data_IF_380818805541
#
_entry.id   IF_380818805541
#
_cell.length_a   1.000
_cell.length_b   1.000
_cell.length_c   1.000
_cell.angle_alpha   90.00
_cell.angle_beta   90.00
_cell.angle_gamma   90.00
#
_symmetry.space_group_name_H-M   'P 1'
#
loop_
_entity.id
_entity.type
_entity.pdbx_description
1 polymer ?
#
# COMPACT_ATOMS: atom_id res chain seq x y z
N UNK A 1 26.48 -43.90 -21.91
CA UNK A 1 25.66 -42.92 -22.36
C UNK A 1 24.15 -43.00 -21.92
N UNK A 2 23.49 -42.16 -20.65
CA UNK A 2 22.63 -42.48 -20.15
C UNK A 2 21.07 -41.22 -21.11
N UNK A 3 20.62 -41.82 -21.93
CA UNK A 3 19.54 -41.73 -22.50
C UNK A 3 18.25 -40.91 -21.62
N UNK A 4 18.48 -39.27 -21.45
CA UNK A 4 17.49 -38.25 -20.72
C UNK A 4 16.36 -38.83 -21.33
N UNK A 5 15.44 -38.92 -20.56
CA UNK A 5 13.96 -39.50 -20.63
C UNK A 5 13.34 -37.53 -20.31
N UNK A 6 13.10 -37.02 -21.79
CA UNK A 6 12.37 -36.01 -22.29
C UNK A 6 11.42 -35.64 -21.49
N UNK A 7 10.30 -37.12 -21.55
CA UNK A 7 9.01 -37.06 -20.51
C UNK A 7 8.60 -36.50 -19.56
N UNK A 8 9.96 -36.73 -18.82
CA UNK A 8 10.06 -36.93 -17.31
C UNK A 8 10.57 -35.13 -17.45
N UNK A 9 11.49 -34.92 -17.61
CA UNK A 9 11.63 -33.46 -17.87
C UNK A 9 10.60 -32.02 -18.57
N UNK A 10 9.86 -32.75 -18.93
CA UNK A 10 8.99 -31.97 -19.08
C UNK A 10 7.47 -32.16 -18.66
N UNK A 11 7.62 -32.82 -17.72
CA UNK A 11 6.48 -33.06 -16.71
C UNK A 11 7.08 -32.05 -14.98
N UNK A 12 7.93 -32.21 -15.20
CA UNK A 12 9.54 -31.28 -14.03
C UNK A 12 9.14 -29.96 -14.38
N UNK A 13 9.04 -29.76 -15.48
CA UNK A 13 8.76 -28.05 -16.07
C UNK A 13 7.47 -27.85 -16.19
N UNK A 14 6.56 -28.67 -16.55
CA UNK A 14 4.62 -28.60 -16.23
C UNK A 14 4.31 -28.29 -15.14
N UNK A 15 5.02 -28.99 -13.92
CA UNK A 15 5.12 -29.26 -12.42
C UNK A 15 5.18 -27.58 -11.50
N UNK A 16 6.18 -27.50 -12.23
CA UNK A 16 7.26 -25.70 -11.87
C UNK A 16 6.04 -24.57 -12.10
N UNK A 17 5.71 -24.43 -13.60
CA UNK A 17 4.62 -23.57 -13.80
C UNK A 17 3.47 -23.83 -13.07
N UNK A 18 3.33 -25.12 -13.16
CA UNK A 18 1.40 -25.15 -12.64
C UNK A 18 1.34 -25.61 -11.65
N UNK A 19 2.47 -26.27 -10.58
CA UNK A 19 2.23 -26.77 -9.07
C UNK A 19 2.91 -26.86 -8.61
N UNK A 20 2.88 -25.83 -7.38
CA UNK A 20 3.50 -26.34 -5.85
C UNK A 20 2.66 -26.05 -5.04
N UNK A 21 1.27 -25.46 -5.46
CA UNK A 21 0.09 -25.44 -4.67
C UNK A 21 0.53 -26.98 -3.56
N UNK A 22 0.72 -27.00 -2.94
CA UNK A 22 1.00 -28.16 -1.72
C UNK A 22 1.70 -27.54 -0.38
N UNK A 23 1.91 -25.96 -0.47
CA UNK A 23 2.26 -25.67 0.99
C UNK A 23 1.40 -24.22 0.81
N UNK A 24 0.49 -23.81 1.11
CA UNK A 24 -0.26 -22.50 1.41
C UNK A 24 0.23 -21.28 2.65
N UNK A 25 1.22 -22.66 3.25
CA UNK A 25 1.73 -21.45 4.58
C UNK A 25 2.90 -20.65 4.43
N UNK A 26 3.51 -20.84 2.75
CA UNK A 26 4.64 -19.83 2.68
C UNK A 26 4.56 -18.44 1.82
N UNK A 27 3.32 -18.30 1.51
CA UNK A 27 2.64 -17.64 0.76
C UNK A 27 3.07 -15.64 1.50
N UNK A 28 3.83 -15.57 2.99
CA UNK A 28 4.18 -14.57 3.34
C UNK A 28 5.87 -14.57 3.69
N UNK A 29 6.53 -13.72 3.14
CA UNK A 29 7.75 -13.72 4.31
C UNK A 29 7.40 -13.81 5.76
N UNK A 30 7.61 -15.20 6.56
CA UNK A 30 7.73 -15.04 7.77
C UNK A 30 8.73 -14.30 8.64
N UNK A 31 8.45 -13.12 8.95
CA UNK A 31 9.11 -12.64 9.82
C UNK A 31 10.19 -13.52 11.26
N UNK A 32 11.26 -13.43 10.80
CA UNK A 32 12.20 -14.13 11.51
C UNK A 32 12.06 -13.70 12.97
N UNK A 33 10.95 -14.15 13.90
CA UNK A 33 10.88 -13.67 15.32
C UNK A 33 12.32 -15.00 16.17
N UNK A 34 12.67 -14.28 16.80
CA UNK A 34 14.12 -15.31 17.31
C UNK A 34 13.18 -16.55 18.19
N UNK A 35 14.18 -17.48 17.90
CA UNK A 35 13.57 -18.67 18.22
C UNK A 35 13.73 -18.35 19.73
N UNK A 36 12.44 -18.35 20.18
CA UNK A 36 11.75 -18.58 22.13
C UNK A 36 11.81 -20.21 22.02
N UNK A 37 13.08 -20.82 23.10
CA UNK A 37 12.96 -22.14 23.49
C UNK A 37 11.54 -23.10 23.74
N UNK A 38 12.14 -24.12 22.73
CA UNK A 38 11.03 -25.47 22.37
C UNK A 38 11.86 -26.09 23.79
N UNK A 39 10.67 -26.30 24.71
CA UNK A 39 11.08 -26.90 25.84
C UNK A 39 10.68 -28.96 25.34
N UNK A 40 11.80 -29.74 25.38
CA UNK A 40 11.48 -31.15 25.17
C UNK A 40 9.86 -31.97 25.17
N UNK A 41 9.26 -32.27 24.93
CA UNK A 41 8.31 -33.14 25.43
C UNK A 41 7.86 -34.16 24.50
N UNK A 42 8.47 -35.60 24.41
CA UNK A 42 7.96 -36.54 24.46
C UNK A 42 7.07 -36.79 22.79
N UNK A 43 7.08 -37.75 22.06
CA UNK A 43 5.95 -38.63 21.33
C UNK A 43 5.75 -39.83 22.09
N UNK A 44 4.73 -39.78 22.49
CA UNK A 44 4.50 -41.08 22.72
C UNK A 44 2.61 -41.50 21.69
N UNK A 45 3.05 -42.35 21.36
CA UNK A 45 2.15 -43.34 19.81
C UNK A 45 0.47 -43.20 20.52
N UNK A 46 -0.49 -43.56 19.88
CA UNK A 46 -1.30 -44.23 20.21
C UNK A 46 -2.47 -44.67 20.94
N UNK A 47 -3.42 -44.28 20.42
CA UNK A 47 -5.20 -45.14 20.80
C UNK A 47 -6.16 -44.49 21.18
N UNK A 48 -7.37 -44.04 20.13
CA UNK A 48 -8.56 -44.91 20.88
C UNK A 48 -9.64 -43.96 21.75
N UNK A 49 -10.90 -43.36 21.68
CA UNK A 49 -11.42 -42.58 22.37
C UNK A 49 -12.57 -41.63 21.68
N UNK A 50 -13.68 -42.27 21.83
CA UNK A 50 -15.11 -41.11 21.75
C UNK A 50 -14.93 -40.08 22.75
N UNK A 51 -15.57 -38.97 22.79
CA UNK A 51 -16.80 -38.27 23.28
C UNK A 51 -17.25 -37.03 22.21
N UNK A 52 -18.72 -36.85 22.33
CA UNK A 52 -19.07 -35.75 22.08
C UNK A 52 -19.35 -34.87 23.49
N UNK A 53 -18.64 -33.30 22.22
CA UNK A 53 -19.04 -32.44 23.58
C UNK A 53 -19.74 -31.08 22.74
N UNK A 54 -20.42 -30.45 23.34
CA UNK A 54 -21.27 -29.20 22.72
C UNK A 54 -20.57 -28.21 22.62
N UNK A 55 -20.99 -27.35 21.61
CA UNK A 55 -21.45 -26.14 21.45
C UNK A 55 -20.66 -24.98 22.72
N UNK A 56 -19.66 -24.28 21.89
CA UNK A 56 -19.52 -23.23 22.82
C UNK A 56 -18.74 -21.84 21.52
N UNK A 57 -19.58 -21.11 21.39
CA UNK A 57 -19.41 -19.45 20.50
C UNK A 57 -18.91 -18.96 21.70
N UNK A 58 -17.43 -18.66 21.62
CA UNK A 58 -16.34 -18.04 21.96
C UNK A 58 -16.39 -16.80 21.11
N UNK A 59 -17.42 -15.99 21.23
CA UNK A 59 -16.37 -14.71 20.64
C UNK A 59 -15.79 -13.98 21.68
N UNK A 60 -14.85 -13.94 21.75
CA UNK A 60 -13.60 -13.10 22.18
C UNK A 60 -13.36 -11.53 22.06
N UNK A 61 -14.46 -10.95 22.20
CA UNK A 61 -14.92 -9.22 22.61
C UNK A 61 -13.36 -8.58 23.79
N UNK A 62 -12.57 -8.91 23.76
CA UNK A 62 -11.32 -8.46 24.12
C UNK A 62 -11.77 -6.83 24.74
N UNK A 63 -12.35 -6.46 26.06
CA UNK A 63 -12.39 -5.37 26.48
C UNK A 63 -11.40 -5.48 27.55
N UNK A 64 -10.76 -4.22 26.92
CA UNK A 64 -9.14 -3.26 27.81
C UNK A 64 -9.34 -2.26 28.79
N UNK A 65 -10.19 -2.77 29.93
CA UNK A 65 -9.90 -1.67 31.06
C UNK A 65 -9.34 -1.96 32.37
N UNK A 66 -8.97 -1.15 32.80
CA UNK A 66 -8.26 -1.16 34.61
C UNK A 66 -6.35 -2.01 34.22
N UNK A 67 -5.63 -1.29 34.93
CA UNK A 67 -5.56 -0.42 35.70
C UNK A 67 -3.60 0.74 35.80
N UNK A 68 -3.89 1.30 36.61
CA UNK A 68 -2.88 1.79 37.74
C UNK A 68 -1.18 2.82 36.93
N UNK A 69 -1.33 4.03 37.40
CA UNK A 69 -0.56 4.78 37.96
C UNK A 69 0.73 4.44 39.01
N UNK A 70 1.89 4.32 38.54
CA UNK A 70 2.85 5.53 39.48
C UNK A 70 4.32 4.96 38.97
N UNK A 71 5.20 5.89 38.28
CA UNK A 71 6.24 6.10 38.97
C UNK A 71 7.66 5.58 38.00
N UNK A 72 7.63 6.73 37.12
CA UNK A 72 9.05 6.36 37.13
C UNK A 72 9.53 7.85 36.15
N UNK A 73 9.44 8.90 37.56
CA UNK A 73 10.40 9.96 37.42
C UNK A 73 11.93 9.90 37.34
N UNK A 74 12.44 9.91 36.27
CA UNK A 74 14.08 10.61 36.01
C UNK A 74 14.36 10.81 34.92
N UNK A 75 14.73 12.33 34.49
CA UNK A 75 15.18 12.25 33.12
C UNK A 75 14.70 12.48 31.59
N UNK A 76 14.26 13.58 31.41
CA UNK A 76 14.41 14.10 30.26
C UNK A 76 13.85 15.63 29.79
N UNK A 77 14.13 16.22 31.04
CA UNK A 77 14.01 18.11 30.66
C UNK A 77 15.21 18.22 29.59
N UNK A 78 14.98 17.42 28.55
CA UNK A 78 16.11 17.82 27.30
C UNK A 78 15.18 18.93 26.43
N UNK A 79 15.52 20.06 26.59
CA UNK A 79 15.33 21.22 25.99
C UNK A 79 14.81 21.43 25.04
N UNK A 80 13.66 22.19 24.81
CA UNK A 80 12.88 22.77 23.61
C UNK A 80 13.71 23.70 23.08
N UNK A 81 14.91 23.49 22.56
CA UNK A 81 15.86 24.56 21.68
C UNK A 81 14.88 24.88 20.69
N UNK A 82 14.33 26.28 20.32
CA UNK A 82 13.76 26.52 19.35
C UNK A 82 14.18 26.55 18.00
N UNK A 83 13.28 25.90 17.28
CA UNK A 83 13.50 25.20 15.72
C UNK A 83 13.49 26.62 14.96
N UNK A 84 14.89 27.27 15.00
CA UNK A 84 15.02 28.56 14.60
C UNK A 84 15.10 28.34 13.12
N UNK A 85 14.21 28.63 12.28
CA UNK A 85 13.73 28.66 11.51
C UNK A 85 14.80 27.71 10.33
N UNK A 86 14.86 26.62 10.23
CA UNK A 86 15.05 25.68 9.17
C UNK A 86 14.43 26.19 7.88
N UNK A 87 14.57 26.86 7.13
CA UNK A 87 13.84 27.01 5.58
C UNK A 87 13.67 26.02 5.37
N UNK A 88 13.04 25.08 5.08
CA UNK A 88 13.42 24.15 4.38
C UNK A 88 12.85 24.62 2.87
N UNK A 89 14.20 24.41 2.44
CA UNK A 89 14.35 24.48 1.23
C UNK A 89 13.44 24.07 0.22
N UNK A 90 12.41 24.14 0.03
CA UNK A 90 11.23 23.31 -0.89
C UNK A 90 12.07 23.12 -2.35
N UNK A 91 12.38 22.48 -2.26
CA UNK A 91 13.20 21.90 -3.81
C UNK A 91 11.83 21.21 -4.60
N UNK A 92 11.35 21.95 -5.82
CA UNK A 92 10.67 21.53 -6.57
C UNK A 92 10.68 20.71 -8.22
N UNK A 93 10.86 19.43 -8.33
CA UNK A 93 11.62 18.24 -8.94
C UNK A 93 10.16 17.71 -10.40
N UNK A 94 10.59 18.45 -10.92
CA UNK A 94 10.39 18.11 -12.83
C UNK A 94 11.37 16.92 -13.09
N UNK A 95 10.06 15.55 -14.10
CA UNK A 95 10.62 14.55 -14.37
C UNK A 95 10.39 14.80 -16.12
N UNK A 96 11.59 14.98 -16.95
CA UNK A 96 11.66 15.52 -18.19
C UNK A 96 11.91 13.91 -19.13
N UNK A 97 11.18 13.60 -19.97
CA UNK A 97 11.30 12.25 -20.60
C UNK A 97 12.03 12.47 -21.47
N UNK A 98 12.79 11.80 -21.75
CA UNK A 98 13.87 12.26 -22.73
C UNK A 98 14.34 10.74 -23.60
N UNK A 99 15.21 11.12 -24.99
CA UNK A 99 15.21 9.98 -25.71
C UNK A 99 16.78 9.30 -25.07
N UNK A 100 16.76 8.08 -25.50
CA UNK A 100 18.30 7.14 -24.60
C UNK A 100 19.58 7.86 -25.57
N UNK A 101 20.37 8.56 -24.83
CA UNK A 101 21.96 8.93 -25.18
C UNK A 101 21.54 10.41 -25.45
N UNK A 102 20.81 11.16 -24.84
CA UNK A 102 20.78 12.61 -24.64
C UNK A 102 21.62 13.00 -24.00
N UNK A 103 22.46 13.97 -23.68
CA UNK A 103 23.15 14.84 -23.27
C UNK A 103 22.73 15.45 -22.55
N UNK A 104 23.69 15.56 -21.00
CA UNK A 104 22.76 16.46 -20.24
C UNK A 104 23.12 18.16 -20.34
N UNK A 105 24.34 18.60 -21.57
CA UNK A 105 24.08 19.98 -22.05
C UNK A 105 22.81 20.18 -22.54
N UNK A 106 22.74 19.10 -23.41
CA UNK A 106 21.24 19.52 -24.63
C UNK A 106 19.78 19.61 -23.43
N UNK A 107 20.19 18.49 -22.20
CA UNK A 107 19.13 18.92 -21.64
C UNK A 107 18.91 20.89 -20.80
N UNK A 108 20.14 21.36 -20.81
CA UNK A 108 20.31 22.60 -19.76
C UNK A 108 19.75 23.29 -21.05
N UNK A 109 20.46 23.18 -22.15
CA UNK A 109 20.52 24.51 -23.37
C UNK A 109 18.57 24.63 -23.51
N UNK A 110 17.56 23.75 -23.50
CA UNK A 110 16.36 23.76 -23.41
C UNK A 110 15.92 24.58 -22.04
N UNK A 111 16.08 23.81 -21.07
CA UNK A 111 16.21 24.65 -19.94
C UNK A 111 16.86 25.80 -19.08
N UNK A 112 17.62 26.15 -20.27
CA UNK A 112 18.64 27.29 -20.11
C UNK A 112 17.98 28.53 -19.19
N UNK A 113 17.28 29.34 -19.63
CA UNK A 113 16.25 30.03 -19.00
C UNK A 113 15.91 30.39 -17.69
N UNK A 114 16.00 29.09 -17.23
CA UNK A 114 15.15 28.69 -15.73
C UNK A 114 16.67 28.19 -14.90
N UNK A 115 17.51 27.69 -15.38
CA UNK A 115 19.10 27.35 -14.82
C UNK A 115 18.27 26.29 -13.31
N UNK A 116 17.59 25.27 -14.11
CA UNK A 116 17.44 23.92 -13.23
C UNK A 116 19.12 23.25 -12.77
N UNK A 117 18.59 22.40 -11.66
CA UNK A 117 20.05 21.69 -11.31
C UNK A 117 19.26 20.39 -12.00
N UNK A 118 20.77 19.62 -13.13
CA UNK A 118 19.80 18.79 -14.13
C UNK A 118 20.49 17.17 -13.69
N UNK A 119 19.84 16.30 -13.05
CA UNK A 119 20.31 14.88 -13.14
C UNK A 119 19.72 13.56 -14.08
N UNK A 120 20.51 13.11 -14.92
CA UNK A 120 20.27 12.63 -15.75
C UNK A 120 19.53 10.88 -15.07
N UNK A 121 18.95 10.20 -14.97
CA UNK A 121 18.14 9.18 -14.59
C UNK A 121 17.53 8.21 -15.81
N UNK A 122 17.69 7.00 -15.33
CA UNK A 122 17.03 5.44 -16.24
C UNK A 122 16.00 5.29 -14.72
N UNK A 123 15.07 4.90 -15.23
CA UNK A 123 14.19 3.51 -14.99
C UNK A 123 13.70 2.15 -15.34
N UNK A 124 13.83 1.38 -15.13
CA UNK A 124 13.26 0.01 -15.76
C UNK A 124 12.12 -0.30 -15.19
N UNK A 125 11.51 0.30 -15.64
CA UNK A 125 9.58 -0.52 -15.61
C UNK A 125 9.03 -1.90 -16.15
N UNK A 126 9.07 -2.88 -15.31
CA UNK A 126 9.22 -4.29 -15.47
C UNK A 126 10.69 -5.17 -16.44
N UNK A 127 10.07 -5.31 -17.74
CA UNK A 127 11.12 -5.89 -18.43
C UNK A 127 12.08 -5.15 -18.48
N UNK A 128 13.26 -5.73 -18.81
CA UNK A 128 14.83 -5.16 -18.96
C UNK A 128 15.29 -4.47 -20.22
N UNK A 129 13.78 -4.68 -21.68
CA UNK A 129 13.73 -4.21 -22.76
C UNK A 129 13.01 -2.77 -22.32
N UNK A 130 12.39 -2.57 -21.35
CA UNK A 130 11.69 -1.56 -21.24
C UNK A 130 12.41 -0.20 -20.15
N UNK A 131 13.19 0.69 -20.68
CA UNK A 131 14.27 1.37 -20.11
C UNK A 131 13.41 2.68 -20.45
N UNK A 132 13.34 3.38 -19.35
CA UNK A 132 12.77 4.82 -19.56
C UNK A 132 13.73 6.06 -19.28
N UNK A 133 14.62 6.88 -19.98
CA UNK A 133 15.07 7.68 -19.90
C UNK A 133 14.37 9.11 -19.49
N UNK A 134 15.08 9.77 -18.48
CA UNK A 134 14.66 11.22 -17.97
C UNK A 134 15.32 11.76 -17.49
N UNK A 135 15.34 12.92 -17.70
CA UNK A 135 15.99 14.22 -16.97
C UNK A 135 15.14 14.36 -15.64
N UNK A 136 15.60 14.33 -14.26
CA UNK A 136 15.34 15.10 -13.23
C UNK A 136 16.08 16.57 -12.88
N UNK A 137 15.16 17.71 -13.15
CA UNK A 137 15.11 18.90 -13.36
C UNK A 137 14.36 19.11 -11.52
N UNK A 138 15.89 19.83 -10.74
CA UNK A 138 15.43 20.44 -9.36
C UNK A 138 15.71 21.89 -9.51
N UNK A 139 14.06 22.70 -9.00
CA UNK A 139 13.98 24.13 -8.75
C UNK A 139 14.14 24.29 -7.90
N UNK A 140 14.75 25.91 -7.79
CA UNK A 140 14.87 26.49 -6.31
C UNK A 140 13.26 27.18 -6.19
N UNK A 141 12.75 27.34 -7.30
CA UNK A 141 11.68 28.50 -7.11
C UNK A 141 10.17 27.89 -7.72
N UNK A 142 9.28 27.64 -6.85
CA UNK A 142 7.85 26.79 -7.49
C UNK A 142 7.41 28.03 -9.16
N UNK A 143 7.46 28.99 -8.98
CA UNK A 143 7.05 29.59 -10.28
C UNK A 143 7.88 29.27 -11.68
N UNK A 144 8.78 29.05 -11.14
CA UNK A 144 9.68 28.24 -12.58
C UNK A 144 9.64 27.12 -13.04
N UNK A 145 9.05 26.42 -12.05
CA UNK A 145 8.99 24.66 -12.35
C UNK A 145 7.80 25.43 -12.71
N UNK A 146 6.72 25.52 -12.69
CA UNK A 146 5.36 25.81 -13.00
C UNK A 146 5.00 26.53 -14.38
N UNK A 147 5.88 27.22 -14.69
CA UNK A 147 6.37 28.53 -15.72
C UNK A 147 6.59 27.50 -16.85
N UNK A 148 8.12 26.85 -16.36
CA UNK A 148 8.89 26.09 -17.38
C UNK A 148 7.55 24.84 -17.66
N UNK A 149 6.95 24.20 -16.83
CA UNK A 149 5.48 23.00 -17.52
C UNK A 149 5.23 23.81 -18.86
N UNK A 150 4.28 25.21 -18.03
CA UNK A 150 3.37 25.64 -19.15
C UNK A 150 3.99 25.82 -20.07
N UNK A 151 5.23 26.45 -20.30
CA UNK A 151 5.69 26.93 -21.61
C UNK A 151 6.38 25.75 -22.59
N UNK A 152 7.09 24.43 -21.83
CA UNK A 152 7.91 23.63 -22.62
C UNK A 152 7.12 22.67 -22.82
N UNK A 153 6.13 22.24 -22.13
CA UNK A 153 5.47 20.76 -22.17
C UNK A 153 4.65 20.30 -23.36
N UNK A 154 4.78 19.75 -24.03
CA UNK A 154 4.37 19.94 -25.18
C UNK A 154 5.28 20.30 -26.43
N UNK A 155 6.13 20.99 -26.37
CA UNK A 155 6.98 21.68 -26.96
C UNK A 155 7.84 20.63 -28.05
N UNK A 156 8.50 20.48 -29.46
CA UNK A 156 8.73 19.57 -29.99
C UNK A 156 10.38 20.56 -30.27
N UNK A 157 10.94 18.49 -29.27
CA UNK A 157 12.82 19.10 -28.91
C UNK A 157 13.09 17.99 -30.01
N UNK A 158 13.07 17.57 -31.22
CA UNK A 158 13.30 16.54 -31.52
C UNK A 158 15.30 16.79 -32.01
N UNK A 159 15.40 17.89 -31.79
CA UNK A 159 16.90 17.89 -32.37
C UNK A 159 17.93 18.21 -31.25
N UNK A 160 17.21 18.65 -30.06
CA UNK A 160 17.96 18.51 -28.92
C UNK A 160 18.06 17.08 -28.16
N UNK A 161 16.90 16.94 -27.71
CA UNK A 161 16.63 15.65 -26.54
C UNK A 161 16.25 14.28 -27.43
N UNK A 162 15.95 14.34 -29.10
CA UNK A 162 15.27 13.29 -29.83
C UNK A 162 13.92 13.03 -29.26
N UNK A 163 13.39 13.81 -28.43
CA UNK A 163 11.50 14.02 -28.47
C UNK A 163 10.63 14.48 -29.17
N UNK A 164 9.72 14.41 -29.75
CA UNK A 164 8.55 15.20 -30.68
C UNK A 164 7.72 16.23 -29.83
N UNK A 165 7.36 15.46 -28.62
CA UNK A 165 6.31 16.28 -27.71
C UNK A 165 7.02 15.86 -26.13
N UNK A 166 7.74 17.17 -25.75
CA UNK A 166 8.63 17.17 -24.54
C UNK A 166 7.27 17.01 -23.53
N UNK A 167 7.29 16.08 -22.65
CA UNK A 167 6.73 15.47 -21.67
C UNK A 167 7.19 15.83 -20.24
N UNK A 168 6.78 16.96 -19.70
CA UNK A 168 6.94 17.75 -18.16
C UNK A 168 6.01 17.06 -17.24
N UNK A 169 6.52 15.91 -16.19
CA UNK A 169 5.76 15.89 -14.95
C UNK A 169 6.35 16.72 -13.98
N UNK A 170 5.46 17.33 -13.20
CA UNK A 170 6.01 17.90 -12.02
C UNK A 170 5.68 16.60 -10.58
N UNK A 171 6.22 16.32 -9.86
CA UNK A 171 6.50 15.00 -8.82
C UNK A 171 6.91 16.03 -7.51
N UNK A 172 6.36 14.93 -6.58
CA UNK A 172 5.98 15.44 -5.41
C UNK A 172 7.24 15.02 -4.54
N UNK A 173 7.54 15.70 -3.26
CA UNK A 173 8.71 14.83 -2.80
C UNK A 173 8.40 13.82 -2.19
N UNK A 174 9.34 12.52 -1.74
CA UNK A 174 9.27 11.34 -1.30
C UNK A 174 8.39 12.01 0.08
N UNK A 175 8.37 12.78 0.50
CA UNK A 175 8.08 12.94 2.00
C UNK A 175 6.54 13.46 1.71
N UNK A 176 6.46 14.57 0.61
CA UNK A 176 4.89 15.03 0.24
C UNK A 176 3.89 13.89 -0.41
N UNK A 177 4.80 13.13 -1.44
CA UNK A 177 4.26 11.43 -1.63
C UNK A 177 3.42 10.62 -0.79
N UNK A 178 4.46 10.49 0.36
CA UNK A 178 4.39 9.53 0.90
C UNK A 178 3.03 9.99 2.22
N UNK A 179 2.58 11.60 2.32
CA UNK A 179 1.48 11.90 3.31
C UNK A 179 0.76 12.35 2.11
N UNK A 180 0.72 12.16 1.39
CA UNK A 180 -0.27 11.95 0.40
C UNK A 180 -1.44 11.04 0.03
N UNK A 181 -0.87 9.76 0.06
CA UNK A 181 -1.01 8.09 0.23
C UNK A 181 -1.20 7.95 1.25
N UNK A 182 -1.10 8.02 2.11
CA UNK A 182 -1.88 8.15 4.17
C UNK A 182 -2.79 9.04 3.93
N UNK A 183 -2.79 9.83 3.81
CA UNK A 183 -4.31 10.77 3.44
C UNK A 183 -5.26 10.14 2.65
N UNK A 184 -5.12 9.53 1.78
CA UNK A 184 -5.32 8.69 0.67
C UNK A 184 -6.20 7.61 1.22
N UNK A 185 -5.24 6.50 1.41
CA UNK A 185 -5.73 5.97 2.49
C UNK A 185 -6.60 5.73 3.77
N UNK A 186 -6.17 6.96 4.36
CA UNK A 186 -7.42 7.24 5.42
C UNK A 186 -8.31 7.39 4.92
N UNK A 187 -8.75 8.28 4.28
CA UNK A 187 -10.04 8.62 3.29
C UNK A 187 -10.39 7.10 3.01
N UNK A 188 -10.11 6.91 2.49
CA UNK A 188 -10.50 5.26 1.88
C UNK A 188 -10.96 4.40 3.17
N UNK A 189 -10.14 4.11 3.88
CA UNK A 189 -10.84 3.96 5.46
C UNK A 189 -12.08 4.26 6.31
N UNK A 190 -12.39 5.33 6.17
CA UNK A 190 -13.55 6.24 6.49
C UNK A 190 -14.56 5.93 5.50
N UNK A 191 -14.38 5.79 4.40
CA UNK A 191 -15.31 5.86 3.03
C UNK A 191 -15.79 4.72 3.63
N UNK A 192 -15.24 3.52 3.58
CA UNK A 192 -15.69 1.96 3.84
C UNK A 192 -16.26 1.72 5.11
N UNK A 193 -16.28 2.19 6.16
CA UNK A 193 -16.55 2.56 7.83
C UNK A 193 -17.83 3.23 7.63
N UNK A 194 -17.98 4.37 6.56
CA UNK A 194 -19.83 4.95 6.53
C UNK A 194 -20.10 4.00 5.64
N UNK A 195 -20.01 3.31 4.58
CA UNK A 195 -20.42 2.35 3.83
C UNK A 195 -21.25 1.31 4.53
N UNK A 196 -19.93 0.67 5.75
CA UNK A 196 -20.69 -0.60 6.41
C UNK A 196 -21.43 0.00 7.17
N UNK A 197 -21.63 0.98 8.17
CA UNK A 197 -22.63 1.55 8.89
C UNK A 197 -24.07 2.04 8.00
N UNK A 198 -23.81 2.74 7.18
CA UNK A 198 -25.16 2.69 6.19
C UNK A 198 -25.59 1.61 6.33
N UNK A 199 -25.23 0.30 5.48
CA UNK A 199 -25.61 -1.23 5.33
C UNK A 199 -26.44 -1.23 6.39
N UNK A 200 -25.50 -1.61 7.53
CA UNK A 200 -26.02 -1.75 9.20
C UNK A 200 -27.55 -1.27 9.42
N UNK A 201 -27.52 0.08 9.23
CA UNK A 201 -28.84 0.67 9.11
C UNK A 201 -29.75 0.23 8.16
N UNK A 202 -29.53 0.37 6.48
CA UNK A 202 -30.77 -0.80 5.77
C UNK A 202 -30.87 -1.54 6.69
N UNK A 203 -30.25 -2.62 6.90
CA UNK A 203 -30.39 -3.98 7.20
C UNK A 203 -31.78 -4.15 8.53
N UNK A 204 -30.76 -3.24 9.50
CA UNK A 204 -31.69 -2.87 10.49
C UNK A 204 -33.02 -2.05 10.41
N UNK A 205 -33.36 -1.01 9.44
CA UNK A 205 -34.75 -1.08 8.60
C UNK A 205 -35.49 -1.97 7.58
N UNK A 206 -34.41 -2.70 7.46
CA UNK A 206 -35.57 -3.85 6.34
C UNK A 206 -36.19 -4.88 7.58
N UNK A 207 -35.27 -5.51 8.48
CA UNK A 207 -35.68 -6.27 9.44
C UNK A 207 -36.92 -5.69 10.35
N UNK A 208 -36.78 -4.62 10.53
CA UNK A 208 -37.99 -3.60 11.20
C UNK A 208 -39.56 -3.58 10.47
N UNK A 209 -39.12 -3.24 8.96
CA UNK A 209 -40.33 -3.33 8.29
C UNK A 209 -40.79 -5.22 8.22
N UNK A 210 -39.85 -5.58 7.84
CA UNK A 210 -40.05 -7.34 7.78
C UNK A 210 -40.96 -7.57 8.92
N UNK A 211 -40.54 -7.63 9.93
CA UNK A 211 -41.37 -7.80 11.44
C UNK A 211 -42.94 -6.92 11.33
N UNK A 212 -42.52 -6.05 11.09
CA UNK A 212 -43.87 -5.52 11.00
C UNK A 212 -45.19 -5.93 10.14
N UNK A 213 -44.50 -6.02 8.94
CA UNK A 213 -45.22 -6.66 7.79
C UNK A 213 -45.48 -8.18 8.58
N UNK A 214 -44.66 -9.36 8.77
CA UNK A 214 -45.08 -10.64 8.85
C UNK A 214 -45.15 -11.42 10.22
N UNK A 215 -44.72 -10.64 11.28
CA UNK A 215 -45.25 -10.95 12.41
C UNK A 215 -46.61 -11.59 12.98
N UNK A 216 -47.01 -11.87 13.41
CA UNK A 216 -48.57 -12.08 13.81
C UNK A 216 -48.31 -11.11 14.59
N UNK A 217 -49.52 -10.22 14.23
CA UNK A 217 -49.50 -9.34 15.73
C UNK A 217 -50.49 -9.97 16.97
N UNK A 218 -49.92 -10.63 18.02
CA UNK A 218 -50.87 -11.36 19.00
C UNK A 218 -51.69 -11.09 19.48
N UNK A 219 -52.67 -9.68 19.16
CA UNK A 219 -53.71 -9.00 19.60
C UNK A 219 -55.12 -10.01 19.30
N UNK A 220 -55.27 -10.95 18.64
CA UNK A 220 -56.26 -11.70 18.05
C UNK A 220 -56.51 -13.13 18.99
N UNK A 221 -56.25 -13.51 19.66
CA UNK A 221 -56.75 -14.32 20.78
C UNK A 221 -57.20 -14.60 21.65
N UNK A 222 -57.63 -13.62 22.19
CA UNK A 222 -58.89 -13.00 23.10
C UNK A 222 -60.16 -13.01 23.19
N UNK A 223 -60.55 -12.61 21.93
CA UNK A 223 -61.65 -12.75 21.93
C UNK A 223 -63.03 -13.83 21.56
N UNK A 224 -62.55 -14.81 21.08
CA UNK A 224 -63.10 -16.33 21.33
C UNK A 224 -63.43 -17.37 22.18
N UNK A 225 -63.54 -16.51 23.12
CA UNK A 225 -64.18 -16.82 24.56
C UNK A 225 -65.14 -16.25 25.31
N UNK A 226 -66.37 -16.37 25.07
CA UNK A 226 -68.18 -16.34 25.60
C UNK A 226 -69.22 -16.40 24.61
#
# INVERSE_FOLDING_TARGET
MVKRDLEKEKQMELAAIWGSETDGDLRYPRRRRAAAKRPNAISTTSGSGNEEVEDDHLSDLGSDAISEDRASDIAAQKSKKAKKNKKTNTTYRLHCFIEPGTEKNAVRTVFEAYEPKVELRTSQKGNLLNKTHYAVLTFRNKAMALHAVKVLDGTNQYDLLGVKELKLRLMLSRKEHNAARQKMRKRLREERGRQLMEESNEDAEFIKNFLATYAPSVKNKEETQK
#
